data_IF_845948456062
#
_entry.id   IF_845948456062
#
_cell.length_a   1.000
_cell.length_b   1.000
_cell.length_c   1.000
_cell.angle_alpha   90.00
_cell.angle_beta   90.00
_cell.angle_gamma   90.00
#
_symmetry.space_group_name_H-M   'P 1'
#
loop_
_entity.id
_entity.type
_entity.pdbx_description
1 polymer ?
#
# COMPACT_ATOMS: atom_id res chain seq x y z
N UNK A 1 23.50 -16.36 -18.79
CA UNK A 1 23.68 -14.85 -17.99
C UNK A 1 22.51 -13.60 -18.17
N UNK A 2 21.20 -13.93 -17.27
CA UNK A 2 20.16 -12.98 -17.96
C UNK A 2 19.63 -12.51 -16.24
N UNK A 3 20.20 -12.55 -14.88
CA UNK A 3 19.69 -12.20 -13.85
C UNK A 3 19.13 -10.78 -13.75
N UNK A 4 19.07 -9.58 -14.11
CA UNK A 4 19.05 -8.42 -14.18
C UNK A 4 17.67 -8.19 -15.11
N UNK A 5 17.46 -8.88 -16.37
CA UNK A 5 16.27 -8.78 -16.92
C UNK A 5 15.15 -9.39 -16.38
N UNK A 6 15.61 -10.55 -15.98
CA UNK A 6 14.64 -11.44 -15.32
C UNK A 6 13.69 -11.06 -13.67
N UNK A 7 14.54 -10.34 -12.68
CA UNK A 7 14.49 -9.51 -11.91
C UNK A 7 13.59 -8.24 -12.18
N UNK A 8 13.78 -7.20 -13.21
CA UNK A 8 13.42 -6.26 -14.15
C UNK A 8 11.84 -6.69 -14.53
N UNK A 9 11.52 -7.84 -14.85
CA UNK A 9 10.51 -8.43 -14.69
C UNK A 9 9.03 -8.80 -13.95
N UNK A 10 9.99 -9.29 -13.04
CA UNK A 10 9.03 -9.73 -11.76
C UNK A 10 8.82 -8.50 -11.18
N UNK A 11 9.70 -7.41 -10.88
CA UNK A 11 9.26 -6.18 -10.66
C UNK A 11 7.80 -5.78 -11.25
N UNK A 12 8.06 -5.17 -12.51
CA UNK A 12 6.96 -4.79 -12.92
C UNK A 12 5.68 -5.44 -13.31
N UNK A 13 5.79 -7.45 -13.32
CA UNK A 13 4.64 -7.56 -13.04
C UNK A 13 3.95 -7.89 -11.46
N UNK A 14 4.71 -7.41 -10.17
CA UNK A 14 4.23 -7.37 -9.58
C UNK A 14 3.33 -6.05 -9.00
N UNK A 15 3.80 -4.84 -9.98
CA UNK A 15 3.40 -3.51 -9.72
C UNK A 15 2.00 -3.89 -10.02
N UNK A 16 1.77 -4.41 -11.73
CA UNK A 16 0.78 -4.02 -12.15
C UNK A 16 -0.22 -5.28 -11.64
N UNK A 17 0.18 -6.36 -11.36
CA UNK A 17 -1.00 -7.42 -10.79
C UNK A 17 -1.13 -6.59 -9.28
N UNK A 18 -0.34 -5.82 -8.37
CA UNK A 18 -0.93 -4.87 -6.97
C UNK A 18 -1.81 -3.74 -7.73
N UNK A 19 -0.80 -3.04 -8.43
CA UNK A 19 -1.99 -1.64 -8.99
C UNK A 19 -3.46 -2.44 -9.87
N UNK A 20 -4.13 -3.49 -10.39
CA UNK A 20 -4.78 -3.94 -10.97
C UNK A 20 -5.95 -4.43 -9.79
N UNK A 21 -5.19 -5.45 -8.81
CA UNK A 21 -6.39 -5.93 -8.10
C UNK A 21 -5.56 -5.93 -6.61
N UNK A 22 -5.59 -4.27 -5.72
CA UNK A 22 -5.06 -4.23 -4.58
C UNK A 22 -5.78 -5.12 -3.53
N UNK A 23 -4.88 -5.50 -2.71
CA UNK A 23 -5.31 -6.87 -1.94
C UNK A 23 -6.09 -6.01 -0.26
N UNK A 24 -5.72 -4.69 0.01
CA UNK A 24 -6.07 -3.83 0.80
C UNK A 24 -6.89 -2.74 0.44
N UNK A 25 -6.90 -2.47 -1.04
CA UNK A 25 -8.03 -1.40 -0.76
C UNK A 25 -9.40 -1.59 -0.53
N UNK A 26 -10.10 -0.41 0.04
CA UNK A 26 -11.77 -0.07 0.39
C UNK A 26 -10.84 1.25 1.50
N UNK A 27 -12.48 0.79 2.11
CA UNK A 27 -12.84 1.67 3.48
C UNK A 27 -13.86 0.76 4.50
N UNK A 28 -12.94 0.25 5.43
CA UNK A 28 -13.88 -0.29 6.40
C UNK A 28 -15.09 0.92 6.73
N UNK A 29 -15.50 -0.02 7.82
CA UNK A 29 -16.92 0.94 8.56
C UNK A 29 -16.27 1.54 9.82
N UNK A 30 -15.16 0.39 10.34
CA UNK A 30 -14.58 0.63 11.58
C UNK A 30 -13.35 0.59 11.45
N UNK A 31 -12.18 1.91 12.06
CA UNK A 31 -10.98 1.94 12.34
C UNK A 31 -10.37 3.13 13.21
N UNK A 32 -9.66 2.92 13.28
CA UNK A 32 -8.35 3.50 14.92
C UNK A 32 -7.70 4.75 14.17
N UNK A 33 -7.57 4.53 12.92
CA UNK A 33 -6.73 6.13 12.44
C UNK A 33 -6.81 5.93 11.06
N UNK A 34 -7.17 7.25 10.53
CA UNK A 34 -7.31 7.85 9.21
C UNK A 34 -6.30 9.09 9.03
N UNK A 35 -5.52 8.76 7.78
CA UNK A 35 -4.24 9.72 7.17
C UNK A 35 -4.50 10.66 5.57
N UNK A 36 -4.51 11.27 5.16
CA UNK A 36 -4.21 11.44 3.84
C UNK A 36 -3.05 12.52 3.31
N UNK A 37 -2.40 11.59 2.34
CA UNK A 37 -1.21 12.30 1.39
C UNK A 37 -2.06 12.53 0.28
N UNK A 38 -1.06 13.83 -0.52
CA UNK A 38 -0.84 14.01 -1.83
C UNK A 38 0.30 14.18 -2.61
N UNK A 39 0.26 14.21 -4.00
CA UNK A 39 1.62 14.61 -4.74
C UNK A 39 1.18 15.27 -5.88
N UNK A 40 0.94 16.36 -5.68
CA UNK A 40 0.18 17.51 -6.66
C UNK A 40 0.71 17.24 -8.04
N UNK A 41 2.31 17.51 -7.87
CA UNK A 41 2.71 17.05 -8.95
C UNK A 41 2.61 15.90 -10.10
N UNK A 42 2.08 14.92 -9.69
CA UNK A 42 1.56 13.50 -9.99
C UNK A 42 0.39 13.45 -10.40
N UNK A 43 -0.29 13.76 -9.29
CA UNK A 43 -2.30 14.01 -8.66
C UNK A 43 -2.20 13.07 -8.05
N UNK A 44 -1.22 12.42 -7.61
CA UNK A 44 -1.58 11.12 -6.91
C UNK A 44 -2.35 11.86 -5.71
N UNK A 45 -2.74 10.68 -4.97
CA UNK A 45 -3.79 10.92 -3.86
C UNK A 45 -3.69 9.73 -2.75
N UNK A 46 -3.67 9.01 -1.60
CA UNK A 46 -4.02 8.30 -0.85
C UNK A 46 -4.43 8.69 0.68
N UNK A 47 -5.51 7.76 0.56
CA UNK A 47 -6.08 7.61 2.00
C UNK A 47 -5.64 6.43 2.63
N UNK A 48 -5.46 6.64 3.76
CA UNK A 48 -4.90 5.14 4.36
C UNK A 48 -5.64 5.09 5.91
N UNK A 49 -6.16 4.09 6.22
CA UNK A 49 -6.93 3.56 7.52
C UNK A 49 -6.60 2.34 8.03
N UNK A 50 -6.46 2.40 9.50
CA UNK A 50 -5.41 1.42 10.11
C UNK A 50 -6.23 0.99 11.52
N UNK A 51 -6.21 -0.25 11.53
CA UNK A 51 -6.57 -0.61 13.34
C UNK A 51 -5.38 -0.86 13.59
N UNK A 52 -5.66 -0.87 15.31
CA UNK A 52 -4.23 -1.16 16.08
C UNK A 52 -5.15 -1.94 16.95
N UNK A 53 -4.25 -3.39 17.39
CA UNK A 53 -4.22 -4.06 18.38
C UNK A 53 -3.02 -4.02 19.35
N UNK A 54 -3.09 -3.82 20.66
CA UNK A 54 -2.14 -4.16 21.10
C UNK A 54 -1.17 -3.38 21.10
N UNK A 55 -1.00 -2.46 21.00
CA UNK A 55 -0.03 -1.48 20.27
C UNK A 55 0.89 -1.94 18.85
N UNK A 56 0.44 -3.09 18.26
CA UNK A 56 0.51 -3.20 16.92
C UNK A 56 -0.59 -3.17 16.04
N UNK A 57 -0.19 -2.25 14.35
CA UNK A 57 -1.08 -2.05 13.63
C UNK A 57 -1.80 -3.57 12.94
N UNK A 58 -2.98 -3.36 13.35
CA UNK A 58 -3.50 -4.58 12.98
C UNK A 58 -3.99 -4.74 11.33
N UNK A 59 -4.81 -4.70 10.90
CA UNK A 59 -5.38 -4.10 9.55
C UNK A 59 -4.82 -3.18 8.66
N UNK A 60 -4.64 -2.39 7.26
CA UNK A 60 -4.39 -1.65 7.24
C UNK A 60 -5.01 -1.34 5.73
N UNK A 61 -6.03 -0.56 5.49
CA UNK A 61 -6.81 -0.31 4.19
C UNK A 61 -6.38 1.14 3.43
N UNK A 62 -6.61 1.16 2.18
CA UNK A 62 -6.07 2.34 1.55
C UNK A 62 -7.55 2.70 0.14
N UNK A 63 -7.86 3.98 0.26
CA UNK A 63 -8.31 4.48 -1.12
C UNK A 63 -6.82 5.57 -1.93
N UNK A 64 -6.82 4.99 -2.79
CA UNK A 64 -5.56 5.10 -3.80
C UNK A 64 -5.65 5.53 -4.93
N UNK A 65 -5.92 7.64 -5.49
CA UNK A 65 -6.20 7.58 -6.80
C UNK A 65 -4.52 8.26 -7.31
N UNK A 66 -3.93 7.35 -8.16
CA UNK A 66 -2.64 8.03 -8.68
C UNK A 66 -2.43 6.85 -10.13
N UNK A 67 -1.05 6.82 -9.94
CA UNK A 67 -0.28 5.97 -10.90
C UNK A 67 0.03 4.39 -10.58
N UNK A 68 -0.16 3.50 -11.70
CA UNK A 68 -0.05 2.00 -11.18
C UNK A 68 1.07 2.05 -10.25
N UNK A 69 1.77 2.73 -10.71
CA UNK A 69 3.30 2.42 -9.07
C UNK A 69 2.78 3.13 -7.57
N UNK A 70 2.22 4.02 -7.75
CA UNK A 70 1.62 4.83 -7.13
C UNK A 70 0.76 3.79 -5.83
N UNK A 71 -0.50 3.41 -6.29
CA UNK A 71 -1.75 2.27 -6.33
C UNK A 71 -0.98 0.71 -5.41
N UNK A 72 0.23 0.03 -6.19
CA UNK A 72 0.98 -0.47 -5.63
C UNK A 72 1.90 -0.49 -4.69
N UNK A 73 2.43 1.00 -4.44
CA UNK A 73 2.84 1.21 -3.70
C UNK A 73 2.03 1.39 -2.39
N UNK A 74 1.44 1.83 -2.17
CA UNK A 74 0.32 1.94 -1.09
C UNK A 74 -0.21 0.43 -1.08
N UNK A 75 -0.62 -0.59 -1.63
CA UNK A 75 -0.71 -1.54 -1.57
C UNK A 75 -0.19 -2.68 -0.74
N UNK A 76 1.42 -2.64 -1.69
CA UNK A 76 2.42 -3.13 -0.80
C UNK A 76 3.03 -2.69 0.58
N UNK A 77 3.07 -1.51 0.70
CA UNK A 77 2.88 -0.58 2.47
C UNK A 77 1.90 -1.27 3.06
N UNK A 78 0.65 -1.40 3.18
CA UNK A 78 -0.30 -1.79 3.69
C UNK A 78 0.25 -3.49 3.83
N UNK A 79 0.69 -4.68 3.31
CA UNK A 79 1.18 -5.46 3.39
C UNK A 79 2.16 -5.52 4.51
N UNK A 80 3.08 -4.94 4.25
CA UNK A 80 4.30 -4.87 4.61
C UNK A 80 4.37 -4.60 6.35
N UNK A 81 3.39 -3.62 6.48
CA UNK A 81 3.56 -2.93 7.71
C UNK A 81 2.28 -3.89 8.72
N UNK A 82 1.96 -4.28 8.08
CA UNK A 82 0.61 -4.78 8.56
C UNK A 82 1.40 -5.72 10.00
N UNK A 83 0.45 -5.93 11.30
CA UNK A 83 1.02 -7.15 12.56
C UNK A 83 2.72 -6.19 13.36
N UNK A 84 3.05 -5.34 12.54
CA UNK A 84 4.76 -3.94 12.90
C UNK A 84 3.83 -3.54 14.32
N UNK A 85 4.66 -3.61 15.30
CA UNK A 85 4.33 -2.37 16.66
C UNK A 85 5.26 -0.49 15.39
N UNK A 86 4.77 0.30 16.22
CA UNK A 86 4.83 1.55 15.71
C UNK A 86 6.69 1.80 15.66
N UNK A 87 7.75 1.37 16.21
CA UNK A 87 8.97 1.28 16.11
C UNK A 87 9.47 0.66 15.28
N UNK A 88 8.65 -0.48 14.15
CA UNK A 88 9.35 -1.73 13.24
C UNK A 88 8.35 -1.11 11.99
N UNK A 89 7.27 -0.12 12.03
CA UNK A 89 6.36 -0.32 10.64
C UNK A 89 7.29 1.06 10.06
#
# INVERSE_FOLDING_TARGET
>A
MSGAADVGDLYQRLIMERARAPLHAGRPAAFDAEAEGDNPMCGDRVQLRLSCAGGAIGEVWHETRGCAICIASADLMADAVAGRTRAAA
#
